data_IF_237301054469
#
_entry.id   IF_237301054469
#
_cell.length_a   1.000
_cell.length_b   1.000
_cell.length_c   1.000
_cell.angle_alpha   90.00
_cell.angle_beta   90.00
_cell.angle_gamma   90.00
#
_symmetry.space_group_name_H-M   'P 1'
#
loop_
_entity.id
_entity.type
_entity.pdbx_description
1 polymer ?
#
# COMPACT_ATOMS: atom_id res chain seq x y z
N UNK A 1 -2.98 11.92 -14.37
CA UNK A 1 -3.04 11.10 -13.09
C UNK A 1 -3.88 10.39 -12.35
N UNK A 2 -3.31 9.24 -11.71
CA UNK A 2 -4.45 7.90 -10.81
C UNK A 2 -4.34 8.19 -10.19
N UNK A 3 -5.09 7.68 -9.20
CA UNK A 3 -5.06 7.50 -7.56
C UNK A 3 -5.15 5.54 -7.84
N UNK A 4 -3.72 4.90 -7.07
CA UNK A 4 -4.07 4.00 -5.88
C UNK A 4 -4.74 3.62 -4.62
N UNK A 5 -5.30 2.83 -4.63
CA UNK A 5 -5.72 2.75 -3.25
C UNK A 5 -5.35 0.86 -2.83
N UNK A 6 -4.92 1.00 -2.02
CA UNK A 6 -4.75 -0.66 -1.30
C UNK A 6 -5.44 -0.27 0.12
N UNK A 7 -6.72 -1.54 -0.35
CA UNK A 7 -7.50 -1.86 0.87
C UNK A 7 -7.10 -2.89 1.56
N UNK A 8 -6.65 -3.29 3.02
CA UNK A 8 -5.98 -4.51 3.69
C UNK A 8 -7.10 -4.34 4.85
N UNK A 9 -7.47 -5.99 4.77
CA UNK A 9 -8.81 -6.55 6.03
C UNK A 9 -7.56 -7.16 7.02
N UNK A 10 -7.10 -6.27 8.23
CA UNK A 10 -5.97 -6.90 8.74
C UNK A 10 -7.06 -7.90 9.71
N UNK A 11 -5.74 -9.21 10.53
CA UNK A 11 -6.31 -9.74 11.76
C UNK A 11 -6.67 -8.78 12.66
N UNK A 12 -7.74 -8.99 13.57
CA UNK A 12 -7.56 -8.44 14.69
C UNK A 12 -6.54 -7.71 15.39
N UNK A 13 -6.53 -7.00 15.95
CA UNK A 13 -5.14 -6.30 16.82
C UNK A 13 -3.73 -6.21 15.44
N UNK A 14 -3.54 -6.26 14.60
CA UNK A 14 -2.28 -6.27 13.62
C UNK A 14 -2.63 -4.91 12.86
N UNK A 15 -3.15 -4.31 12.54
CA UNK A 15 -3.71 -3.20 12.16
C UNK A 15 -2.75 -1.93 12.13
N UNK A 16 -2.23 -1.77 12.99
CA UNK A 16 -0.64 -0.92 14.06
C UNK A 16 0.37 -1.66 13.26
N UNK A 17 0.37 -2.80 13.32
CA UNK A 17 2.12 -3.37 12.88
C UNK A 17 2.14 -3.15 11.11
N UNK A 18 0.92 -2.90 10.61
CA UNK A 18 0.93 -2.88 8.93
C UNK A 18 0.98 -1.40 8.33
N UNK A 19 0.58 -0.62 9.53
CA UNK A 19 0.77 0.62 8.97
C UNK A 19 1.95 1.07 9.45
N UNK A 20 2.81 0.57 10.26
CA UNK A 20 3.89 0.70 10.54
C UNK A 20 5.13 0.15 8.97
N UNK A 21 4.82 -0.43 8.78
CA UNK A 21 5.42 -1.04 7.78
C UNK A 21 5.27 -0.21 6.77
N UNK A 22 3.75 -0.08 6.50
CA UNK A 22 3.58 1.29 5.12
C UNK A 22 4.34 2.02 5.76
N UNK A 23 4.33 3.01 6.49
CA UNK A 23 4.95 4.31 7.08
C UNK A 23 6.64 4.13 6.63
N UNK A 24 7.22 2.96 6.98
CA UNK A 24 8.48 2.67 7.29
C UNK A 24 9.02 2.42 4.94
N UNK A 25 8.17 1.86 4.60
CA UNK A 25 8.14 1.53 2.79
C UNK A 25 7.74 3.05 1.98
N UNK A 26 7.35 3.91 2.97
CA UNK A 26 7.32 4.85 1.71
C UNK A 26 7.64 5.53 1.56
N UNK A 27 8.96 6.01 2.23
CA UNK A 27 10.01 7.06 1.37
C UNK A 27 10.38 6.25 -0.12
N UNK A 28 11.04 4.52 -0.20
CA UNK A 28 11.69 4.10 -0.80
C UNK A 28 10.59 3.95 -2.48
N UNK A 29 9.08 4.19 -1.88
CA UNK A 29 7.98 3.68 -2.68
C UNK A 29 8.05 5.17 -3.55
N UNK A 30 8.06 6.31 -2.71
CA UNK A 30 8.13 7.56 -3.48
C UNK A 30 9.46 7.71 -4.71
N UNK A 31 10.31 7.24 -4.43
CA UNK A 31 11.63 6.75 -5.57
C UNK A 31 11.05 6.05 -6.84
N UNK A 32 10.08 5.63 -6.77
CA UNK A 32 9.34 4.75 -8.05
C UNK A 32 8.63 5.41 -8.74
N UNK A 33 8.04 6.67 -8.02
CA UNK A 33 7.04 7.77 -9.03
C UNK A 33 5.46 7.63 -8.18
N UNK A 34 5.48 6.60 -7.33
CA UNK A 34 4.56 6.75 -6.71
C UNK A 34 4.71 8.26 -5.03
N UNK A 35 3.87 9.25 -5.29
CA UNK A 35 3.24 10.17 -4.83
C UNK A 35 2.38 10.35 -3.44
N UNK A 36 2.37 11.28 -2.61
CA UNK A 36 1.08 11.95 -1.90
C UNK A 36 0.74 10.27 -1.06
N UNK A 37 1.31 9.97 -0.35
CA UNK A 37 0.90 8.98 0.40
C UNK A 37 -0.14 9.32 1.49
N UNK A 38 -0.63 8.41 1.70
CA UNK A 38 -1.88 8.79 2.64
C UNK A 38 -2.28 7.11 3.47
N UNK A 39 -1.88 6.82 4.56
CA UNK A 39 -2.43 5.89 4.89
C UNK A 39 -3.57 5.67 6.46
N UNK A 40 -4.20 5.21 6.07
CA UNK A 40 -5.46 5.49 7.25
C UNK A 40 -5.75 4.16 7.74
N UNK A 41 -6.65 4.27 8.85
CA UNK A 41 -7.27 3.65 9.52
C UNK A 41 -8.77 3.48 9.61
N UNK A 42 -9.74 2.47 9.73
CA UNK A 42 -11.44 2.68 9.92
C UNK A 42 -11.45 3.50 11.31
N UNK A 43 -12.68 4.45 10.96
CA UNK A 43 -12.95 4.84 12.63
C UNK A 43 -14.52 4.27 12.04
N UNK A 44 -15.29 4.13 10.58
CA UNK A 44 -16.50 3.09 10.28
C UNK A 44 -16.13 2.87 8.84
N UNK A 45 -16.09 1.42 9.54
CA UNK A 45 -15.83 0.65 7.97
C UNK A 45 -15.82 -1.05 8.55
N UNK A 46 -15.56 -1.83 7.32
CA UNK A 46 -15.15 -3.06 8.29
C UNK A 46 -14.10 -3.10 9.14
N UNK A 47 -14.04 -3.64 10.53
CA UNK A 47 -13.43 -3.76 11.46
C UNK A 47 -11.59 -3.71 11.05
N UNK A 48 -10.64 -3.27 11.55
CA UNK A 48 -9.33 -3.19 11.00
C UNK A 48 -9.37 -3.06 9.87
N UNK A 49 -9.53 -2.19 9.06
CA UNK A 49 -9.01 -2.16 7.54
C UNK A 49 -8.05 -1.03 7.93
N UNK A 50 -6.63 -0.83 6.52
CA UNK A 50 -5.85 -0.13 6.47
C UNK A 50 -5.83 -0.07 5.17
N UNK A 51 -6.22 1.18 4.82
CA UNK A 51 -5.81 2.05 3.47
C UNK A 51 -4.55 2.73 3.29
N UNK A 52 -3.65 2.54 1.94
CA UNK A 52 -2.65 2.49 1.66
C UNK A 52 -3.21 3.82 0.29
N UNK A 53 -2.97 4.69 0.13
CA UNK A 53 -3.39 5.53 -1.32
C UNK A 53 -1.98 6.43 -1.38
N UNK A 54 -1.96 6.27 -3.10
CA UNK A 54 -0.95 7.27 -3.61
C UNK A 54 -1.02 7.85 -4.86
N UNK A 55 -0.57 8.34 -5.55
CA UNK A 55 -0.64 9.47 -6.76
C UNK A 55 0.38 8.75 -7.45
N UNK A 56 -0.12 7.89 -8.86
CA UNK A 56 0.85 7.70 -10.16
C UNK A 56 0.73 8.85 -11.51
N UNK A 57 1.92 9.02 -12.20
CA UNK A 57 1.16 9.64 -13.61
C UNK A 57 1.53 8.36 -14.73
N UNK A 58 2.00 7.41 -14.69
CA UNK A 58 2.18 6.38 -15.38
C UNK A 58 2.11 4.63 -15.05
N UNK A 59 0.47 4.68 -15.25
CA UNK A 59 0.13 3.00 -14.84
C UNK A 59 1.18 2.19 -15.96
N UNK A 60 1.86 2.31 -16.26
CA UNK A 60 2.48 1.15 -16.79
C UNK A 60 3.94 0.97 -16.39
N UNK A 61 4.80 1.82 -15.91
CA UNK A 61 5.42 1.76 -14.67
C UNK A 61 5.14 1.62 -13.61
N UNK A 62 4.09 1.70 -13.00
CA UNK A 62 2.82 1.39 -11.68
C UNK A 62 2.90 -0.55 -11.71
N UNK A 63 2.55 -1.09 -13.04
CA UNK A 63 2.03 -2.22 -13.57
C UNK A 63 3.53 -3.33 -13.59
N UNK A 64 4.17 -2.69 -13.87
CA UNK A 64 5.72 -3.05 -14.17
C UNK A 64 6.30 -3.62 -12.84
N UNK A 65 6.42 -2.60 -12.09
CA UNK A 65 6.70 -2.63 -10.74
C UNK A 65 5.80 -3.67 -10.03
N UNK A 66 4.50 -3.75 -9.98
CA UNK A 66 3.83 -4.76 -9.37
C UNK A 66 3.73 -6.31 -9.73
N UNK A 67 4.42 -6.50 -11.10
CA UNK A 67 4.10 -7.54 -11.66
C UNK A 67 5.53 -7.98 -11.25
N UNK A 68 6.49 -7.51 -11.51
CA UNK A 68 8.16 -7.76 -10.92
C UNK A 68 8.66 -8.20 -9.74
N UNK A 69 7.51 -7.83 -8.72
CA UNK A 69 7.68 -7.56 -7.57
C UNK A 69 8.64 -6.25 -7.32
N UNK A 70 8.36 -5.76 -5.85
CA UNK A 70 9.58 -4.30 -5.78
C UNK A 70 11.12 -4.84 -6.13
N UNK A 71 11.70 -3.86 -6.56
CA UNK A 71 13.29 -4.01 -6.73
C UNK A 71 13.72 -3.71 -6.05
N UNK A 72 13.24 -2.64 -5.01
CA UNK A 72 13.99 -2.16 -4.08
C UNK A 72 14.08 -3.07 -2.85
N UNK A 73 15.40 -4.17 -2.13
CA UNK A 73 15.32 -4.38 -1.11
C UNK A 73 14.74 -4.14 -0.50
N UNK A 74 15.09 -2.59 0.34
CA UNK A 74 14.67 -2.15 1.68
C UNK A 74 13.05 -2.28 1.87
N UNK A 75 12.18 -2.19 0.53
CA UNK A 75 11.15 -2.22 0.54
C UNK A 75 10.94 -3.87 0.70
N UNK A 76 11.37 -4.82 0.18
CA UNK A 76 10.77 -5.99 0.56
C UNK A 76 11.56 -6.75 1.68
N UNK A 77 12.33 -6.42 2.45
CA UNK A 77 12.82 -6.55 3.80
C UNK A 77 11.71 -5.59 4.92
N UNK A 78 11.52 -4.57 4.83
CA UNK A 78 10.30 -4.11 5.45
C UNK A 78 8.72 -5.04 5.59
N UNK A 79 8.92 -5.09 4.39
CA UNK A 79 7.63 -6.29 3.92
C UNK A 79 7.10 -7.23 4.28
N UNK A 80 8.62 -7.72 4.78
CA UNK A 80 8.51 -9.10 5.09
C UNK A 80 7.83 -9.40 6.53
N UNK A 81 6.51 -10.65 5.54
CA UNK A 81 5.99 -11.43 6.98
C UNK A 81 4.41 -10.40 7.09
N UNK A 82 4.54 -9.36 5.99
CA UNK A 82 3.30 -8.38 5.92
C UNK A 82 1.74 -9.52 5.90
N UNK A 83 2.29 -10.23 5.15
CA UNK A 83 0.70 -11.33 5.20
C UNK A 83 0.39 -12.24 6.00
N UNK A 84 1.17 -12.60 7.29
CA UNK A 84 0.70 -12.57 7.55
C UNK A 84 -0.32 -11.82 9.23
N UNK A 85 -0.21 -10.51 9.05
CA UNK A 85 -1.11 -9.60 9.30
C UNK A 85 -2.42 -9.57 8.76
N UNK A 86 -2.56 -10.01 7.31
CA UNK A 86 -3.65 -9.68 6.40
C UNK A 86 -4.70 -11.15 6.17
N UNK A 87 -5.61 -10.55 6.59
CA UNK A 87 -7.12 -11.65 5.60
C UNK A 87 -6.81 -11.27 4.19
N UNK A 88 -7.19 -10.24 3.66
CA UNK A 88 -7.46 -10.16 2.44
C UNK A 88 -7.05 -8.84 2.37
N UNK A 89 -7.23 -8.44 0.49
CA UNK A 89 -6.85 -7.35 0.66
C UNK A 89 -7.26 -7.19 -1.28
N UNK A 90 -7.23 -6.11 -1.31
CA UNK A 90 -8.14 -5.39 -3.17
C UNK A 90 -7.06 -4.10 -3.11
N UNK A 91 -7.18 -3.70 -4.66
CA UNK A 91 -6.09 -2.43 -5.12
C UNK A 91 -7.75 -2.09 -6.02
N UNK A 92 -7.64 -0.75 -5.87
CA UNK A 92 -8.50 -0.29 -6.87
C UNK A 92 -7.51 1.18 -7.46
N UNK A 93 -7.97 1.20 -8.59
CA UNK A 93 -7.25 2.24 -9.25
C UNK A 93 -8.22 2.93 -9.99
N UNK A 94 -8.21 4.66 -9.81
CA UNK A 94 -9.01 5.85 -10.36
C UNK A 94 -8.38 6.32 -11.19
N UNK A 95 -8.95 6.88 -12.21
CA UNK A 95 -8.45 8.39 -13.04
C UNK A 95 -8.78 9.68 -12.07
N UNK A 96 -8.16 10.52 -12.00
CA UNK A 96 -8.53 11.59 -11.67
C UNK A 96 -8.74 12.57 -12.08
N UNK A 97 -10.33 12.68 -12.38
CA UNK A 97 -10.52 13.29 -13.09
C UNK A 97 -10.27 15.46 -13.44
#
# INVERSE_FOLDING_TARGET
MYLIREVFQTKPGKAKELVKKFKQAAPYLEKTGMKNFRIMTDIAATYWTVVMESDVEDLGTFSKEIRTGTTDPEVSKIMEGYMDLVNEGRREIYLIE
#
